data_IF_180459312026
#
_entry.id   IF_180459312026
#
_cell.length_a   1.000
_cell.length_b   1.000
_cell.length_c   1.000
_cell.angle_alpha   90.00
_cell.angle_beta   90.00
_cell.angle_gamma   90.00
#
_symmetry.space_group_name_H-M   'P 1'
#
loop_
_entity.id
_entity.type
_entity.pdbx_description
1 polymer ?
#
# COMPACT_ATOMS: atom_id res chain seq x y z
N UNK A 1 7.43 -18.32 13.31
CA UNK A 1 7.60 -16.90 12.05
C UNK A 1 6.72 -15.69 12.64
N UNK A 2 7.30 -15.23 11.97
CA UNK A 2 6.67 -13.60 12.00
C UNK A 2 5.90 -13.16 10.67
N UNK A 3 4.20 -13.59 10.56
CA UNK A 3 3.87 -13.37 9.19
C UNK A 3 3.78 -11.96 8.62
N UNK A 4 4.42 -11.47 7.39
CA UNK A 4 3.91 -10.78 6.83
C UNK A 4 2.80 -10.67 5.73
N UNK A 5 2.37 -8.60 5.79
CA UNK A 5 1.48 -8.85 4.57
C UNK A 5 2.41 -8.11 3.47
N UNK A 6 1.65 -7.92 2.50
CA UNK A 6 1.83 -6.85 1.46
C UNK A 6 1.73 -5.37 2.39
N UNK A 7 2.00 -4.59 2.43
CA UNK A 7 1.97 -2.96 2.76
C UNK A 7 0.23 -2.34 2.54
N UNK A 8 -0.22 -2.71 3.19
CA UNK A 8 -1.63 -2.27 3.48
C UNK A 8 -1.74 -0.69 3.91
N UNK A 9 -1.65 0.34 3.30
CA UNK A 9 -1.37 1.76 3.41
C UNK A 9 -2.92 2.28 4.22
N UNK A 10 -3.27 2.63 5.13
CA UNK A 10 -3.88 3.20 5.65
C UNK A 10 -4.32 4.32 5.44
N UNK A 11 -3.63 5.33 5.36
CA UNK A 11 -4.17 6.65 5.06
C UNK A 11 -2.80 7.12 4.17
N UNK A 12 -3.17 8.80 4.04
CA UNK A 12 -2.37 9.60 2.85
C UNK A 12 -0.83 9.81 3.35
N UNK A 13 -0.83 10.06 4.66
CA UNK A 13 0.38 10.33 5.25
C UNK A 13 1.48 9.28 5.62
N UNK A 14 0.96 8.00 5.38
CA UNK A 14 1.22 6.60 5.44
C UNK A 14 1.93 6.51 3.96
N UNK A 15 1.02 6.74 3.19
CA UNK A 15 1.69 6.66 1.67
C UNK A 15 3.02 7.62 1.22
N UNK A 16 2.54 8.72 1.68
CA UNK A 16 3.71 9.55 1.72
C UNK A 16 5.12 9.66 2.39
N UNK A 17 4.89 9.00 3.79
CA UNK A 17 6.37 8.18 4.19
C UNK A 17 6.96 7.33 3.56
N UNK A 18 5.88 6.31 2.58
CA UNK A 18 6.28 5.45 2.33
C UNK A 18 7.20 5.39 0.93
N UNK A 19 6.47 6.54 0.07
CA UNK A 19 7.09 7.16 -1.08
C UNK A 19 8.19 7.53 -0.95
N UNK A 20 8.64 8.62 0.07
CA UNK A 20 9.43 9.25 0.21
C UNK A 20 10.77 8.38 0.70
N UNK A 21 10.74 6.71 1.01
CA UNK A 21 11.86 5.70 1.34
C UNK A 21 12.19 5.48 0.12
N UNK A 22 11.14 5.38 -0.93
CA UNK A 22 11.57 4.82 -2.13
C UNK A 22 12.62 5.97 -3.08
N UNK A 23 13.74 5.15 -3.16
CA UNK A 23 15.13 6.32 -3.68
C UNK A 23 14.98 6.45 -4.95
N UNK A 24 14.56 4.99 -6.11
CA UNK A 24 14.47 5.17 -7.41
C UNK A 24 13.59 5.37 -8.06
N UNK A 25 13.21 6.70 -8.87
CA UNK A 25 12.17 6.93 -9.51
C UNK A 25 11.35 5.94 -10.48
N UNK A 26 12.51 5.53 -11.08
CA UNK A 26 11.48 4.57 -12.42
C UNK A 26 11.02 2.92 -11.75
N UNK A 27 11.03 2.90 -10.65
CA UNK A 27 10.46 1.27 -9.80
C UNK A 27 8.97 1.74 -9.37
N UNK A 28 8.32 0.54 -9.99
CA UNK A 28 7.06 0.15 -9.45
C UNK A 28 7.08 -0.70 -8.10
N UNK A 29 6.15 -0.60 -7.38
CA UNK A 29 6.01 -1.70 -5.96
C UNK A 29 4.63 -1.60 -5.91
N UNK A 30 4.73 -3.48 -5.81
CA UNK A 30 3.50 -3.71 -5.33
C UNK A 30 2.91 -3.32 -3.70
N UNK A 31 1.92 -3.25 -3.46
CA UNK A 31 0.82 -2.81 -2.58
C UNK A 31 -0.13 -3.54 -2.14
N UNK A 32 -0.51 -4.07 -1.20
CA UNK A 32 -1.90 -4.41 -0.47
C UNK A 32 -2.70 -3.44 -0.16
N UNK A 33 -4.05 -3.55 -1.06
CA UNK A 33 -5.16 -2.72 -1.09
C UNK A 33 -6.10 -3.95 -0.43
N UNK A 34 -6.64 -3.72 1.36
CA UNK A 34 -7.16 -4.23 1.64
C UNK A 34 -8.90 -3.97 1.59
N UNK A 35 -9.91 -4.94 0.63
CA UNK A 35 -11.12 -4.39 0.10
C UNK A 35 -11.61 -4.78 1.18
N UNK A 36 -11.48 -5.18 2.60
CA UNK A 36 -12.49 -5.70 4.02
C UNK A 36 -13.24 -4.50 3.74
N UNK A 37 -14.92 -4.99 3.66
CA UNK A 37 -16.13 -3.94 3.75
C UNK A 37 -16.43 -3.50 4.76
N UNK A 38 -15.37 -3.71 5.70
CA UNK A 38 -16.28 -4.23 7.19
C UNK A 38 -15.86 -2.50 7.97
N UNK A 39 -15.34 -1.55 7.68
CA UNK A 39 -14.28 -0.67 8.24
C UNK A 39 -14.91 0.99 7.25
N UNK A 40 -15.95 1.08 7.38
CA UNK A 40 -16.66 1.58 6.27
C UNK A 40 -16.91 3.55 5.67
N UNK A 41 -16.11 4.10 6.47
CA UNK A 41 -16.77 5.95 6.06
C UNK A 41 -14.85 6.48 5.98
N UNK A 42 -14.53 6.28 7.09
CA UNK A 42 -12.78 6.84 6.79
C UNK A 42 -11.88 5.89 5.28
N UNK A 43 -11.87 4.25 5.28
CA UNK A 43 -11.47 4.09 4.58
C UNK A 43 -11.46 4.46 3.17
N UNK A 44 -13.42 4.22 2.89
CA UNK A 44 -13.87 4.88 1.49
C UNK A 44 -13.79 5.58 0.90
N UNK A 45 -13.04 7.15 1.85
CA UNK A 45 -13.23 8.37 1.71
C UNK A 45 -11.75 8.23 0.44
N UNK A 46 -10.14 7.51 1.54
CA UNK A 46 -9.15 7.82 1.40
C UNK A 46 -8.97 6.53 -0.04
N UNK A 47 -10.02 5.70 -0.07
CA UNK A 47 -9.53 4.79 -1.35
C UNK A 47 -10.82 5.38 -2.33
N UNK A 48 -11.68 6.21 -2.51
CA UNK A 48 -11.91 6.80 -3.15
C UNK A 48 -11.25 8.46 -3.91
N UNK A 49 -10.28 8.80 -2.72
CA UNK A 49 -9.41 9.84 -3.12
C UNK A 49 -8.29 9.23 -4.26
N UNK A 50 -7.72 7.62 -3.76
CA UNK A 50 -6.79 7.23 -4.29
C UNK A 50 -6.99 6.79 -5.55
N UNK A 51 -8.40 6.53 -5.60
CA UNK A 51 -9.12 6.14 -7.30
C UNK A 51 -9.10 7.48 -7.81
N UNK A 52 -9.02 8.54 -7.61
CA UNK A 52 -9.10 9.69 -8.26
C UNK A 52 -7.55 9.83 -8.55
N UNK A 53 -6.50 9.47 -7.76
CA UNK A 53 -5.00 9.82 -7.91
C UNK A 53 -4.20 8.53 -8.53
N UNK A 54 -4.84 7.75 -8.97
CA UNK A 54 -4.48 6.26 -9.49
C UNK A 54 -4.65 6.28 -10.77
N UNK A 55 -3.44 6.61 -11.71
CA UNK A 55 -3.15 6.77 -13.24
C UNK A 55 -3.13 5.24 -13.43
N UNK A 56 -3.95 5.44 -14.94
CA UNK A 56 -3.87 3.73 -15.31
C UNK A 56 -5.38 3.80 -15.52
N UNK A 57 -5.30 2.41 -16.16
CA UNK A 57 -6.83 1.76 -16.87
C UNK A 57 -7.88 0.82 -15.29
N UNK A 58 -8.70 1.08 -14.95
CA UNK A 58 -9.62 0.40 -14.10
C UNK A 58 -10.05 -1.00 -14.61
N UNK A 59 -9.34 -1.98 -15.18
CA UNK A 59 -9.35 -2.78 -15.85
C UNK A 59 -10.04 -4.45 -14.70
N UNK A 60 -10.96 -5.65 -14.77
CA UNK A 60 -10.65 -6.51 -14.44
C UNK A 60 -9.32 -7.06 -14.46
N UNK A 61 -8.82 -7.49 -12.93
CA UNK A 61 -7.52 -7.51 -12.50
C UNK A 61 -6.68 -6.84 -12.45
N UNK A 62 -6.88 -5.39 -12.26
CA UNK A 62 -5.78 -4.66 -11.93
C UNK A 62 -5.34 -4.91 -10.58
N UNK A 63 -4.18 -4.95 -10.12
CA UNK A 63 -3.54 -4.32 -8.63
C UNK A 63 -2.71 -2.82 -8.59
N UNK A 64 -2.90 -2.43 -7.16
CA UNK A 64 -1.94 -1.23 -7.44
C UNK A 64 -0.75 -1.55 -6.73
N UNK A 65 0.22 -0.38 -7.63
CA UNK A 65 1.45 -0.45 -7.38
C UNK A 65 1.48 1.21 -6.87
N UNK A 66 2.37 1.34 -6.03
CA UNK A 66 3.28 2.84 -5.99
C UNK A 66 4.20 3.19 -6.40
N UNK A 67 5.15 4.19 -7.04
CA UNK A 67 6.37 4.52 -7.29
C UNK A 67 6.39 5.78 -6.23
N UNK A 68 7.95 6.52 -5.84
CA UNK A 68 8.05 7.75 -5.10
C UNK A 68 7.37 8.95 -5.44
N UNK A 69 6.50 9.23 -6.59
CA UNK A 69 5.49 10.23 -6.79
C UNK A 69 4.00 10.10 -6.94
N UNK A 70 3.53 8.90 -7.37
CA UNK A 70 2.16 8.31 -7.78
C UNK A 70 1.88 6.94 -7.73
N UNK A 71 0.71 6.81 -7.67
CA UNK A 71 0.17 5.42 -7.73
C UNK A 71 -0.54 5.22 -9.00
N UNK A 72 -0.24 3.70 -9.06
CA UNK A 72 -0.95 2.98 -10.46
C UNK A 72 -1.72 2.04 -10.69
N UNK A 73 -2.43 2.05 -11.37
CA UNK A 73 -3.49 0.59 -11.51
C UNK A 73 -3.10 -0.21 -12.40
N UNK A 74 -2.31 -1.21 -11.91
CA UNK A 74 -1.49 -2.13 -13.24
C UNK A 74 -2.04 -3.35 -13.44
N UNK A 75 -1.57 -4.49 -14.10
CA UNK A 75 -1.90 -5.85 -14.59
C UNK A 75 -1.07 -6.88 -13.53
N UNK A 76 -1.49 -7.53 -12.86
CA UNK A 76 -1.52 -8.75 -12.54
C UNK A 76 0.10 -9.35 -12.87
N UNK A 77 0.24 -9.57 -13.61
CA UNK A 77 1.16 -10.71 -14.29
C UNK A 77 2.57 -9.76 -14.55
N UNK A 78 2.18 -8.16 -14.03
CA UNK A 78 3.53 -7.21 -14.44
C UNK A 78 4.68 -7.37 -13.45
N UNK A 79 6.07 -7.80 -13.83
CA UNK A 79 6.99 -7.67 -13.45
C UNK A 79 7.38 -6.20 -12.60
N UNK A 80 6.51 -6.18 -11.66
CA UNK A 80 7.11 -5.23 -10.39
C UNK A 80 7.94 -5.68 -9.02
N UNK A 81 8.47 -4.49 -8.76
CA UNK A 81 9.31 -5.12 -7.05
C UNK A 81 8.01 -5.19 -6.06
N UNK A 82 7.95 -5.74 -4.65
CA UNK A 82 6.84 -5.66 -3.60
C UNK A 82 7.88 -5.32 -2.52
N UNK A 83 6.53 -4.51 -1.87
CA UNK A 83 7.06 -4.27 -0.23
C UNK A 83 6.06 -5.07 0.83
N UNK A 84 6.64 -5.65 1.39
CA UNK A 84 6.01 -6.41 2.72
C UNK A 84 6.20 -5.41 3.82
N UNK A 85 5.09 -5.19 5.10
CA UNK A 85 4.51 -5.09 6.13
C UNK A 85 4.83 -6.12 7.06
N UNK A 86 4.84 -6.00 8.57
CA UNK A 86 5.16 -6.68 9.14
C UNK A 86 4.74 -5.90 10.97
N UNK A 87 3.57 -6.40 11.33
CA UNK A 87 3.62 -5.77 12.82
C UNK A 87 4.39 -5.97 13.69
N UNK A 88 4.92 -4.85 14.71
CA UNK A 88 6.00 -5.32 15.50
C UNK A 88 4.95 -5.50 16.80
N UNK A 89 5.32 -6.62 17.52
CA UNK A 89 5.05 -7.07 18.68
C UNK A 89 5.16 -5.94 20.00
N UNK A 90 4.31 -5.27 20.63
CA UNK A 90 4.97 -4.84 21.62
C UNK A 90 5.55 -5.14 22.50
N UNK A 91 7.05 -4.64 22.86
CA UNK A 91 8.38 -5.22 23.66
C UNK A 91 7.57 -4.70 25.46
N UNK A 92 7.01 -5.70 25.84
CA UNK A 92 6.87 -5.54 26.99
C UNK A 92 8.23 -5.38 27.65
N UNK A 93 8.92 -4.16 28.67
CA UNK A 93 9.79 -4.21 29.08
C UNK A 93 9.14 -4.95 30.60
N UNK A 94 9.34 -6.00 30.96
CA UNK A 94 8.77 -6.38 32.52
C UNK A 94 10.07 -5.61 33.33
N UNK A 95 9.70 -4.17 34.01
CA UNK A 95 10.79 -3.89 35.00
C UNK A 95 10.50 -4.86 36.10
N UNK A 96 11.68 -5.36 36.41
CA UNK A 96 11.48 -6.69 37.90
C UNK A 96 12.19 -5.37 38.75
#
# INVERSE_FOLDING_TARGET
QGESSLLLIQDQEELRVIQNLIKNEGNLYWIGLNFTLSEKKWKEVFLFLLRSQIFGENKENSFVATSKMKVFSENCISENKWICEKKLKPVINKVS
#
